data_IF_598805187246
#
_entry.id   IF_598805187246
#
_cell.length_a   1.000
_cell.length_b   1.000
_cell.length_c   1.000
_cell.angle_alpha   90.00
_cell.angle_beta   90.00
_cell.angle_gamma   90.00
#
_symmetry.space_group_name_H-M   'P 1'
#
loop_
_entity.id
_entity.type
_entity.pdbx_description
1 polymer ?
#
# COMPACT_ATOMS: atom_id res chain seq x y z
N UNK A 1 19.95 -40.17 -55.05
CA UNK A 1 19.11 -39.19 -55.92
C UNK A 1 17.77 -38.62 -55.77
N UNK A 2 17.55 -37.48 -55.24
CA UNK A 2 16.70 -36.19 -55.54
C UNK A 2 16.65 -35.23 -54.24
N UNK A 3 17.28 -34.09 -54.97
CA UNK A 3 16.97 -32.85 -53.84
C UNK A 3 15.21 -32.58 -53.75
N UNK A 4 14.76 -32.17 -52.87
CA UNK A 4 14.14 -30.97 -52.61
C UNK A 4 14.13 -30.08 -51.26
N UNK A 5 14.77 -29.10 -51.90
CA UNK A 5 15.06 -28.07 -50.95
C UNK A 5 13.59 -26.88 -51.45
N UNK A 6 13.05 -26.74 -50.14
CA UNK A 6 11.93 -25.59 -50.05
C UNK A 6 12.14 -24.80 -48.61
N UNK A 7 12.43 -23.96 -48.77
CA UNK A 7 12.68 -22.82 -47.85
C UNK A 7 10.94 -22.48 -47.25
N UNK A 8 10.49 -22.46 -46.08
CA UNK A 8 10.34 -21.33 -45.50
C UNK A 8 10.35 -20.61 -44.38
N UNK A 9 9.94 -19.13 -44.96
CA UNK A 9 10.81 -18.20 -44.62
C UNK A 9 10.39 -17.87 -42.60
N UNK A 10 11.58 -17.42 -41.89
CA UNK A 10 11.34 -16.97 -40.50
C UNK A 10 10.58 -16.01 -40.54
N UNK A 11 9.31 -15.62 -40.36
CA UNK A 11 8.47 -14.92 -39.75
C UNK A 11 8.86 -14.23 -38.15
N UNK A 12 9.62 -13.33 -38.48
CA UNK A 12 10.19 -12.35 -37.04
C UNK A 12 8.94 -11.84 -36.93
N UNK A 13 8.09 -11.82 -36.41
CA UNK A 13 7.03 -10.59 -35.90
C UNK A 13 7.77 -10.25 -35.25
N UNK A 14 8.61 -8.96 -34.89
CA UNK A 14 9.24 -7.68 -34.26
C UNK A 14 7.99 -7.34 -33.51
N UNK A 15 7.27 -7.60 -32.59
CA UNK A 15 6.02 -7.08 -31.99
C UNK A 15 6.98 -5.95 -30.79
N UNK A 16 6.64 -4.92 -31.36
CA UNK A 16 7.12 -3.51 -30.74
C UNK A 16 5.73 -3.84 -29.52
N UNK A 17 6.38 -4.75 -28.46
CA UNK A 17 5.48 -4.49 -26.61
C UNK A 17 5.34 -3.07 -26.44
N UNK A 18 4.76 -2.49 -26.75
CA UNK A 18 4.24 -1.12 -26.05
C UNK A 18 3.58 -1.62 -25.23
N UNK A 19 4.41 -1.60 -24.12
CA UNK A 19 3.45 -2.15 -22.75
C UNK A 19 3.21 -0.29 -22.39
N UNK A 20 1.71 0.20 -23.25
CA UNK A 20 1.17 1.33 -21.95
C UNK A 20 0.66 1.13 -21.12
N UNK A 21 1.23 1.53 -20.46
CA UNK A 21 0.92 1.21 -18.40
C UNK A 21 -0.33 1.38 -18.92
N UNK A 22 -1.12 0.24 -18.58
CA UNK A 22 -2.64 0.13 -18.50
C UNK A 22 -3.46 1.11 -17.18
N UNK A 23 -4.04 1.77 -17.45
CA UNK A 23 -5.04 3.07 -16.77
C UNK A 23 -5.41 2.06 -15.81
N UNK A 24 -5.23 1.96 -14.50
CA UNK A 24 -6.29 1.28 -13.61
C UNK A 24 -7.38 1.71 -13.40
N UNK A 25 -7.74 2.78 -13.62
CA UNK A 25 -9.13 3.66 -13.08
C UNK A 25 -9.15 4.35 -12.14
N UNK A 26 -9.73 4.94 -11.70
CA UNK A 26 -10.87 6.33 -10.61
C UNK A 26 -11.59 5.03 -9.76
N UNK A 27 -11.55 5.72 -8.54
CA UNK A 27 -12.29 5.84 -7.32
C UNK A 27 -12.91 7.03 -6.90
N UNK A 28 -13.83 7.52 -6.49
CA UNK A 28 -14.52 8.26 -6.10
C UNK A 28 -14.26 8.06 -4.32
N UNK A 29 -13.62 8.54 -3.49
CA UNK A 29 -14.03 8.93 -2.20
C UNK A 29 -13.14 10.03 -1.47
N UNK A 30 -14.33 9.90 -0.27
CA UNK A 30 -13.98 11.17 0.84
C UNK A 30 -13.43 10.48 1.84
N UNK A 31 -12.13 11.24 2.28
CA UNK A 31 -12.04 11.01 4.12
C UNK A 31 -13.54 11.41 5.07
N UNK A 32 -13.73 9.95 6.07
CA UNK A 32 -15.17 10.09 6.30
C UNK A 32 -14.65 10.20 8.19
N UNK A 33 -13.22 9.08 8.70
CA UNK A 33 -12.83 9.11 9.88
C UNK A 33 -11.49 8.94 10.24
N UNK A 34 -11.24 8.33 11.65
CA UNK A 34 -10.09 7.75 11.93
C UNK A 34 -10.66 5.93 11.89
N UNK A 35 -9.34 5.45 11.81
CA UNK A 35 -9.89 4.77 12.55
C UNK A 35 -8.95 3.90 13.41
N UNK A 36 -7.78 2.90 14.18
CA UNK A 36 -7.22 2.94 15.27
C UNK A 36 -5.86 4.36 14.94
N UNK A 37 -5.91 5.05 15.36
CA UNK A 37 -5.01 6.22 15.57
C UNK A 37 -4.49 6.61 16.81
N UNK A 38 -2.84 7.27 16.74
CA UNK A 38 -2.64 8.07 17.93
C UNK A 38 -1.96 9.59 17.46
N UNK A 39 -1.88 10.43 18.26
CA UNK A 39 -1.14 11.68 18.01
C UNK A 39 0.41 11.67 17.58
N UNK A 40 1.01 11.74 16.63
CA UNK A 40 2.94 11.00 16.56
C UNK A 40 2.91 12.69 16.56
N UNK A 41 4.54 13.16 16.73
CA UNK A 41 5.31 14.31 16.34
C UNK A 41 6.57 14.00 15.05
N UNK A 42 6.33 14.37 13.50
CA UNK A 42 7.29 13.56 12.88
C UNK A 42 7.86 15.19 12.42
N UNK A 43 9.29 14.50 11.48
CA UNK A 43 9.97 15.07 10.68
C UNK A 43 10.28 14.09 9.33
N UNK A 44 9.54 15.06 8.12
CA UNK A 44 9.98 14.37 6.68
C UNK A 44 8.90 15.36 6.25
N UNK A 45 8.92 14.53 4.84
CA UNK A 45 8.21 15.80 3.77
C UNK A 45 8.08 16.89 4.04
N UNK A 46 9.44 17.29 4.53
CA UNK A 46 9.38 19.33 4.21
C UNK A 46 8.85 19.55 5.70
N UNK A 47 9.07 18.76 6.47
CA UNK A 47 7.99 18.92 7.90
C UNK A 47 8.91 18.76 8.84
N UNK A 48 9.01 19.58 9.89
CA UNK A 48 9.75 19.70 11.02
C UNK A 48 8.56 19.62 12.43
N UNK A 49 8.75 18.51 13.61
CA UNK A 49 8.01 18.82 14.45
C UNK A 49 6.64 18.62 14.54
N UNK A 50 6.18 18.33 13.24
CA UNK A 50 4.97 18.71 12.84
C UNK A 50 3.79 17.50 13.70
N UNK A 51 2.96 17.71 14.42
CA UNK A 51 1.61 16.98 14.85
C UNK A 51 0.81 16.73 13.98
N UNK A 52 0.76 15.28 14.15
CA UNK A 52 -0.45 14.65 13.37
C UNK A 52 -1.17 13.44 13.73
N UNK A 53 -2.36 12.69 13.07
CA UNK A 53 -2.44 11.81 13.35
C UNK A 53 -2.01 10.52 12.24
N UNK A 54 -1.49 9.74 12.98
CA UNK A 54 -0.34 7.98 12.39
C UNK A 54 -1.51 7.59 12.68
N UNK A 55 -2.06 6.11 12.11
CA UNK A 55 -2.89 5.05 11.98
C UNK A 55 -3.27 5.00 10.92
N UNK A 56 -4.26 4.14 10.98
CA UNK A 56 -5.93 3.95 9.90
C UNK A 56 -6.02 4.98 9.59
N UNK A 57 -7.05 5.22 8.45
CA UNK A 57 -7.45 6.18 7.57
C UNK A 57 -9.01 5.55 7.39
N UNK A 58 -10.32 5.90 7.63
CA UNK A 58 -11.62 5.20 6.81
C UNK A 58 -11.86 6.26 5.39
N UNK A 59 -12.04 5.79 4.69
CA UNK A 59 -12.62 6.07 3.63
C UNK A 59 -13.63 6.23 3.01
N UNK A 60 -14.78 6.72 2.90
CA UNK A 60 -16.08 6.59 2.31
C UNK A 60 -16.25 6.65 1.01
N UNK A 61 -15.90 5.36 -0.17
CA UNK A 61 -16.30 4.79 -1.75
C UNK A 61 -17.47 5.40 -2.04
N UNK A 62 -17.63 5.61 -3.08
CA UNK A 62 -19.04 6.00 -3.60
C UNK A 62 -19.16 5.99 -5.55
N UNK A 63 -18.13 5.49 -5.79
CA UNK A 63 -18.27 4.89 -7.30
C UNK A 63 -16.70 4.68 -7.56
N UNK A 64 -16.50 4.17 -8.52
CA UNK A 64 -15.19 3.82 -9.39
C UNK A 64 -15.20 3.41 -10.80
N UNK A 65 -14.05 3.27 -11.57
CA UNK A 65 -14.20 2.65 -12.66
C UNK A 65 -12.43 1.39 -13.01
N UNK A 66 -12.85 0.71 -13.92
CA UNK A 66 -12.12 -0.43 -13.92
C UNK A 66 -11.14 -0.84 -13.00
N UNK A 67 -10.68 -1.18 -12.58
CA UNK A 67 -9.56 -1.54 -10.70
C UNK A 67 -10.39 -1.39 -9.68
N UNK A 68 -10.98 0.27 -10.07
CA UNK A 68 -11.54 0.96 -8.86
C UNK A 68 -12.89 0.28 -8.49
N UNK A 69 -13.24 -0.28 -9.27
CA UNK A 69 -14.01 -1.32 -9.22
C UNK A 69 -14.32 -2.57 -8.12
N UNK A 70 -12.87 -2.68 -7.56
CA UNK A 70 -12.68 -4.01 -6.98
C UNK A 70 -13.00 -4.30 -5.18
N UNK A 71 -12.89 -2.54 -4.75
CA UNK A 71 -14.26 -2.31 -3.72
C UNK A 71 -15.42 -2.29 -3.70
N UNK A 72 -16.21 -2.44 -2.99
CA UNK A 72 -17.30 -2.33 -2.84
C UNK A 72 -17.69 -0.91 -2.16
N UNK A 73 -18.72 0.13 -2.89
CA UNK A 73 -18.69 1.23 -2.09
C UNK A 73 -19.37 1.09 -0.49
N UNK A 74 -18.82 2.09 0.23
CA UNK A 74 -18.84 2.31 1.96
C UNK A 74 -16.75 2.64 1.89
N UNK A 75 -17.11 1.68 3.49
CA UNK A 75 -16.32 2.34 4.02
C UNK A 75 -15.16 1.44 3.50
N UNK A 76 -13.46 2.36 3.19
CA UNK A 76 -12.36 1.02 3.51
C UNK A 76 -11.19 1.85 4.19
N UNK A 77 -10.51 0.74 4.52
CA UNK A 77 -9.46 0.70 5.71
C UNK A 77 -8.71 1.24 4.72
N UNK A 78 -7.40 2.38 5.44
CA UNK A 78 -6.42 2.85 4.33
C UNK A 78 -5.19 3.43 5.37
N UNK A 79 -4.05 3.70 4.75
CA UNK A 79 -3.35 4.04 5.22
C UNK A 79 -2.53 5.41 4.78
N UNK A 80 -1.99 6.71 4.74
CA UNK A 80 -1.75 7.76 4.45
C UNK A 80 -0.27 7.53 4.28
N UNK A 81 0.22 8.05 2.65
CA UNK A 81 1.73 7.80 2.61
C UNK A 81 1.88 9.11 1.79
N UNK A 82 1.48 10.11 1.83
CA UNK A 82 2.31 11.58 1.39
C UNK A 82 2.10 12.28 2.78
N UNK A 83 2.83 12.91 3.15
CA UNK A 83 2.92 13.67 4.55
C UNK A 83 2.67 15.10 4.36
N UNK A 84 3.23 15.82 3.60
CA UNK A 84 3.06 17.11 2.64
C UNK A 84 0.91 17.26 2.48
N UNK A 85 0.68 16.62 2.12
CA UNK A 85 -0.87 16.38 1.52
C UNK A 85 -1.87 16.22 3.06
N UNK A 86 -3.33 16.44 2.30
CA UNK A 86 -4.09 16.65 3.86
C UNK A 86 -5.75 15.92 3.20
N UNK A 87 -5.43 15.35 4.10
CA UNK A 87 -7.29 14.65 3.66
C UNK A 87 -8.47 15.28 3.28
N UNK A 88 -9.38 15.04 2.45
CA UNK A 88 -10.95 15.92 2.60
C UNK A 88 -11.87 15.22 2.49
N UNK A 89 -12.77 15.99 3.47
CA UNK A 89 -14.13 15.09 3.32
C UNK A 89 -14.98 15.26 2.27
N UNK A 90 -14.68 16.47 1.33
CA UNK A 90 -15.54 16.18 0.07
C UNK A 90 -15.10 14.88 -0.94
N UNK A 91 -16.04 14.39 -1.92
CA UNK A 91 -15.90 13.51 -2.56
C UNK A 91 -15.09 14.24 -3.73
N UNK A 92 -13.96 13.27 -3.83
CA UNK A 92 -12.80 13.31 -5.11
C UNK A 92 -12.35 12.31 -5.71
N UNK A 93 -12.36 12.43 -7.21
CA UNK A 93 -11.69 10.99 -8.28
C UNK A 93 -10.11 11.39 -7.85
N UNK A 94 -9.83 10.15 -7.41
CA UNK A 94 -8.69 9.25 -7.13
C UNK A 94 -7.98 8.78 -8.34
N UNK A 95 -7.05 8.27 -8.65
CA UNK A 95 -6.68 7.67 -9.57
C UNK A 95 -6.12 6.25 -9.00
N UNK A 96 -6.14 5.20 -9.55
CA UNK A 96 -5.64 4.16 -8.91
C UNK A 96 -4.67 3.99 -9.46
N UNK A 97 -3.66 3.46 -8.78
CA UNK A 97 -2.16 3.25 -9.07
C UNK A 97 -1.50 2.18 -8.41
N UNK A 98 -0.17 1.46 -9.15
CA UNK A 98 0.80 0.62 -7.84
C UNK A 98 1.22 1.43 -7.28
N UNK A 99 1.64 1.16 -5.95
CA UNK A 99 2.16 1.42 -5.02
C UNK A 99 3.87 2.24 -5.42
N UNK A 100 4.39 1.45 -6.36
CA UNK A 100 5.37 1.86 -6.75
C UNK A 100 5.48 3.62 -7.48
N UNK A 101 3.99 3.86 -7.78
CA UNK A 101 4.07 4.96 -8.62
C UNK A 101 3.17 5.86 -7.75
N UNK A 102 3.73 6.00 -6.58
CA UNK A 102 2.91 7.05 -5.49
C UNK A 102 3.81 7.33 -4.30
N UNK A 103 3.94 8.41 -3.82
CA UNK A 103 2.85 9.24 -3.71
C UNK A 103 2.55 9.72 -5.03
N UNK A 104 1.83 11.36 -5.24
CA UNK A 104 1.97 11.96 -6.31
C UNK A 104 1.77 13.39 -5.41
N UNK A 105 2.02 14.29 -5.51
CA UNK A 105 3.23 14.56 -6.71
C UNK A 105 4.98 14.27 -6.01
N UNK A 106 5.46 13.94 -6.87
CA UNK A 106 6.90 12.71 -6.28
C UNK A 106 7.90 13.55 -6.48
N UNK A 107 7.88 15.21 -6.60
CA UNK A 107 8.94 16.52 -6.71
C UNK A 107 9.89 16.24 -5.26
N UNK A 108 9.23 16.03 -4.24
CA UNK A 108 9.88 16.00 -2.93
C UNK A 108 10.30 14.78 -2.87
N UNK A 109 10.15 13.81 -3.11
CA UNK A 109 11.24 12.30 -3.45
C UNK A 109 12.19 12.21 -4.48
N UNK A 110 12.25 12.97 -5.32
CA UNK A 110 13.37 13.19 -6.17
C UNK A 110 12.49 11.94 -7.48
N UNK A 111 11.22 11.54 -7.09
CA UNK A 111 10.66 10.44 -8.36
C UNK A 111 9.63 9.25 -7.07
N UNK A 112 9.07 8.52 -8.16
CA UNK A 112 8.17 7.81 -7.43
C UNK A 112 8.52 6.97 -6.48
N UNK A 113 8.45 6.02 -5.30
CA UNK A 113 9.22 5.30 -4.78
C UNK A 113 9.54 3.95 -5.27
N UNK A 114 9.33 3.06 -6.10
CA UNK A 114 9.66 2.20 -7.08
C UNK A 114 9.58 0.67 -6.29
N UNK A 115 10.03 -0.34 -7.26
CA UNK A 115 9.05 -1.62 -6.93
C UNK A 115 9.42 -1.83 -5.14
N UNK A 116 11.32 -1.87 -6.00
CA UNK A 116 11.69 -2.13 -3.92
C UNK A 116 11.07 -1.71 -2.89
N UNK A 117 10.76 -0.47 -2.79
CA UNK A 117 10.21 0.04 -1.53
C UNK A 117 8.38 -0.23 -1.42
N UNK A 118 7.91 -0.09 -2.50
CA UNK A 118 6.51 -0.66 -2.98
C UNK A 118 6.55 -2.67 -2.73
N UNK A 119 7.28 -2.84 -2.33
CA UNK A 119 7.61 -4.31 -2.30
C UNK A 119 7.71 -4.43 -0.82
N UNK A 120 8.37 -3.75 -0.25
CA UNK A 120 8.62 -3.71 1.23
C UNK A 120 7.03 -3.35 1.82
N UNK A 121 6.51 -2.21 1.39
CA UNK A 121 5.17 -1.68 1.74
C UNK A 121 4.35 -3.12 1.89
N UNK A 122 3.67 -3.87 0.72
CA UNK A 122 3.31 -4.93 0.88
C UNK A 122 3.65 -6.02 1.66
N UNK A 123 5.20 -6.32 2.10
CA UNK A 123 5.76 -7.28 2.87
C UNK A 123 5.09 -6.84 4.39
N UNK A 124 4.91 -5.52 4.43
CA UNK A 124 4.69 -5.19 6.11
C UNK A 124 3.54 -5.39 6.15
N UNK A 125 2.70 -5.04 5.54
CA UNK A 125 1.25 -5.13 5.35
C UNK A 125 0.83 -6.44 5.22
N UNK A 126 1.63 -7.52 4.68
CA UNK A 126 1.42 -8.47 4.47
C UNK A 126 1.48 -9.55 6.13
N UNK A 127 2.63 -9.22 6.89
CA UNK A 127 3.02 -9.85 8.28
C UNK A 127 2.18 -8.81 9.32
N UNK A 128 1.66 -7.57 9.48
CA UNK A 128 1.54 -6.97 10.89
C UNK A 128 0.11 -6.25 10.34
N UNK A 129 -0.39 -6.03 9.31
CA UNK A 129 -1.74 -5.24 9.49
C UNK A 129 -2.93 -5.82 10.26
N UNK A 130 -2.92 -5.36 11.13
CA UNK A 130 -4.67 -5.95 11.75
C UNK A 130 -5.87 -5.62 11.08
N UNK A 131 -6.42 -5.83 10.21
CA UNK A 131 -7.89 -5.96 10.27
C UNK A 131 -8.85 -5.10 11.36
N UNK A 132 -8.77 -4.87 12.54
CA UNK A 132 -9.67 -4.98 14.12
C UNK A 132 -8.90 -3.10 13.81
N UNK A 133 -8.23 -2.73 13.19
CA UNK A 133 -7.32 -1.36 13.39
C UNK A 133 -8.70 -0.48 12.37
N UNK A 134 -9.61 -0.71 11.21
CA UNK A 134 -10.27 -0.28 10.63
C UNK A 134 -11.94 -0.79 10.38
N UNK A 135 -12.21 -1.91 11.58
CA UNK A 135 -13.43 -2.72 11.52
C UNK A 135 -14.19 -1.97 12.66
N UNK A 136 -14.21 -0.65 12.83
CA UNK A 136 -15.45 0.55 13.57
C UNK A 136 -14.82 0.07 15.26
N UNK A 137 -14.93 1.39 15.98
CA UNK A 137 -14.91 1.26 17.39
C UNK A 137 -15.22 1.38 18.08
N UNK A 138 -15.36 1.46 19.24
CA UNK A 138 -13.60 1.82 20.18
C UNK A 138 -12.40 1.00 19.94
N UNK A 139 -11.55 1.53 19.67
CA UNK A 139 -9.69 1.08 19.41
C UNK A 139 -9.29 1.21 20.99
N UNK A 140 -9.01 -0.08 21.59
CA UNK A 140 -8.08 0.02 22.31
C UNK A 140 -6.57 0.80 22.38
N UNK A 141 -6.29 1.32 23.32
CA UNK A 141 -4.39 1.72 23.01
C UNK A 141 -3.43 1.15 22.36
N UNK A 142 -3.96 -0.53 22.85
CA UNK A 142 -2.79 -1.09 22.27
C UNK A 142 -2.89 -0.98 20.29
N UNK A 143 -3.82 -1.18 20.07
CA UNK A 143 -4.60 -1.19 18.27
C UNK A 143 -3.82 0.37 17.98
N UNK A 144 -4.17 1.14 18.65
CA UNK A 144 -4.06 2.52 18.18
C UNK A 144 -2.01 3.12 18.21
N UNK A 145 -1.68 2.21 19.33
CA UNK A 145 0.02 2.02 19.49
C UNK A 145 0.51 1.20 17.87
N UNK A 146 -0.25 -0.09 17.62
CA UNK A 146 0.40 -0.51 16.82
C UNK A 146 0.02 -0.05 15.60
N UNK A 147 -1.28 0.83 15.20
CA UNK A 147 -1.58 1.45 13.80
C UNK A 147 -0.53 2.49 13.42
N UNK A 148 -0.34 3.36 15.00
CA UNK A 148 0.39 4.57 14.71
C UNK A 148 2.13 3.61 14.38
N UNK A 149 2.74 2.64 15.10
CA UNK A 149 3.83 2.19 14.33
C UNK A 149 4.00 1.75 13.02
N UNK A 150 2.58 1.35 12.80
CA UNK A 150 2.19 0.80 11.31
C UNK A 150 2.51 1.82 9.90
N UNK A 151 2.17 2.83 10.78
CA UNK A 151 1.81 4.15 9.90
C UNK A 151 3.17 4.83 9.69
N UNK A 152 4.27 4.72 10.88
CA UNK A 152 5.58 5.47 10.80
C UNK A 152 6.37 4.93 9.88
N UNK A 153 6.50 3.12 10.07
CA UNK A 153 7.05 2.39 9.50
C UNK A 153 6.43 2.37 8.00
N UNK A 154 5.53 3.14 7.34
CA UNK A 154 5.02 3.09 6.05
C UNK A 154 5.83 4.46 5.59
N UNK A 155 6.14 5.60 6.35
CA UNK A 155 6.55 7.09 5.97
C UNK A 155 8.38 6.13 6.27
N UNK A 156 8.48 5.89 7.04
CA UNK A 156 9.73 5.23 6.87
C UNK A 156 10.54 5.12 5.32
N UNK A 157 9.54 3.76 5.05
CA UNK A 157 10.05 3.13 3.71
C UNK A 157 9.68 4.26 2.35
N UNK A 158 8.78 5.16 2.52
CA UNK A 158 8.20 5.85 1.98
C UNK A 158 9.33 6.95 1.45
N UNK A 159 9.64 7.93 2.45
CA UNK A 159 10.45 9.11 2.72
C UNK A 159 11.56 8.60 3.19
N UNK A 160 12.73 7.74 3.25
CA UNK A 160 13.96 7.30 3.53
C UNK A 160 14.46 6.68 2.52
N UNK A 161 15.81 6.90 2.00
CA UNK A 161 16.65 5.99 1.30
C UNK A 161 16.39 4.45 1.47
N UNK A 162 16.74 3.66 0.19
CA UNK A 162 16.51 2.01 0.47
C UNK A 162 17.67 2.13 0.79
N UNK A 163 17.75 1.41 2.10
CA UNK A 163 19.03 0.78 2.82
C UNK A 163 19.40 -0.25 2.47
N UNK A 164 20.89 -0.63 2.14
CA UNK A 164 21.35 -1.86 1.92
C UNK A 164 20.85 -3.35 2.29
N UNK A 165 20.11 -3.11 3.72
CA UNK A 165 19.81 -3.71 4.80
C UNK A 165 18.72 -3.19 5.79
N UNK A 166 17.45 -4.08 5.85
CA UNK A 166 16.48 -3.80 6.36
C UNK A 166 16.80 -2.83 7.57
N UNK A 167 17.69 -3.38 8.54
CA UNK A 167 18.16 -2.98 9.71
C UNK A 167 18.77 -1.23 9.60
N UNK A 168 19.12 -0.43 8.40
CA UNK A 168 18.92 0.45 8.10
C UNK A 168 18.37 1.43 8.16
N UNK A 169 17.07 1.04 8.24
CA UNK A 169 15.51 1.50 8.67
C UNK A 169 15.70 2.17 9.76
N UNK A 170 15.75 3.18 10.34
CA UNK A 170 15.17 3.49 11.99
C UNK A 170 14.35 4.90 12.00
N UNK A 171 13.12 5.21 12.51
CA UNK A 171 12.03 6.00 12.83
C UNK A 171 12.65 7.18 13.76
N UNK A 172 13.68 7.12 14.26
CA UNK A 172 13.88 7.55 15.40
C UNK A 172 15.39 9.09 15.12
N UNK A 173 15.97 8.30 13.94
CA UNK A 173 17.20 8.49 13.40
C UNK A 173 17.46 9.91 12.78
N UNK A 174 16.59 9.75 11.00
CA UNK A 174 16.71 10.90 10.02
C UNK A 174 15.58 11.80 10.43
N UNK A 175 15.66 12.89 10.51
CA UNK A 175 14.81 13.81 10.25
C UNK A 175 14.98 15.08 9.24
N UNK A 176 15.70 15.05 8.32
CA UNK A 176 16.40 15.84 7.68
C UNK A 176 14.82 16.95 6.56
N UNK A 177 15.30 17.77 6.82
CA UNK A 177 14.19 18.87 6.47
C UNK A 177 14.26 19.23 4.96
N UNK A 178 13.74 17.70 3.93
CA UNK A 178 14.15 18.03 2.83
C UNK A 178 13.45 17.05 2.08
N UNK A 179 14.44 16.69 0.98
CA UNK A 179 13.36 15.25 -0.10
C UNK A 179 12.86 14.11 0.75
N UNK A 180 14.54 13.72 1.25
CA UNK A 180 14.16 12.40 1.91
C UNK A 180 14.49 12.55 3.31
N UNK A 181 14.13 11.48 3.86
CA UNK A 181 14.36 11.63 5.83
C UNK A 181 12.68 11.49 6.31
N UNK A 182 13.24 10.03 6.96
CA UNK A 182 11.52 10.21 8.00
C UNK A 182 12.17 9.77 9.71
N UNK A 183 11.99 10.77 10.49
CA UNK A 183 11.49 10.31 12.12
C UNK A 183 10.48 10.46 12.37
N UNK A 184 10.06 9.81 13.64
CA UNK A 184 9.04 10.37 14.53
C UNK A 184 9.07 10.72 15.76
N UNK A 185 8.40 10.96 17.24
CA UNK A 185 8.25 10.99 18.60
C UNK A 185 6.79 10.98 18.47
N UNK A 186 6.62 10.19 20.23
CA UNK A 186 5.72 9.81 20.52
C UNK A 186 4.55 8.79 19.70
N UNK A 187 5.50 7.80 19.25
CA UNK A 187 5.13 6.64 18.74
C UNK A 187 5.80 5.94 19.47
N UNK A 188 5.09 4.31 19.24
CA UNK A 188 5.96 3.24 19.39
C UNK A 188 6.80 2.65 18.50
N UNK A 189 8.04 3.55 18.57
CA UNK A 189 8.58 3.96 17.58
C UNK A 189 9.82 2.47 17.56
N UNK A 190 10.10 1.47 18.87
CA UNK A 190 10.87 -0.13 19.10
C UNK A 190 9.74 -0.28 18.13
N UNK A 191 8.78 -0.65 17.81
CA UNK A 191 7.97 -1.59 17.36
C UNK A 191 7.68 -1.36 16.00
N UNK A 192 8.03 0.24 15.60
CA UNK A 192 8.06 0.55 14.24
C UNK A 192 9.35 0.08 13.81
N UNK A 193 10.96 -0.20 14.31
CA UNK A 193 12.39 0.05 13.46
C UNK A 193 11.82 -1.96 13.75
N UNK A 194 11.28 -2.87 15.24
CA UNK A 194 11.10 -3.96 15.17
C UNK A 194 10.50 -4.60 13.55
N UNK A 195 9.10 -4.30 13.09
CA UNK A 195 8.97 -4.55 11.98
C UNK A 195 9.52 -4.30 10.81
N UNK A 196 10.28 -2.88 10.59
CA UNK A 196 11.02 -2.75 9.73
C UNK A 196 12.56 -3.92 9.62
N UNK A 197 12.89 -3.50 10.44
CA UNK A 197 14.23 -4.53 10.44
C UNK A 197 13.63 -5.86 10.26
N UNK A 198 12.80 -6.47 10.23
CA UNK A 198 11.97 -7.92 10.05
C UNK A 198 11.60 -8.14 8.66
N UNK A 199 11.29 -6.92 7.57
CA UNK A 199 11.30 -7.01 6.48
C UNK A 199 12.59 -7.58 5.42
N UNK A 200 12.18 -8.67 5.12
CA UNK A 200 13.08 -9.82 4.26
C UNK A 200 12.84 -9.75 2.81
N UNK A 201 12.41 -8.91 2.26
CA UNK A 201 11.75 -9.35 0.81
C UNK A 201 11.09 -10.78 0.24
N UNK A 202 10.81 -11.51 1.49
CA UNK A 202 10.58 -13.02 1.53
C UNK A 202 9.39 -13.19 1.92
N UNK A 203 9.01 -12.22 2.69
CA UNK A 203 7.57 -12.55 3.74
C UNK A 203 6.35 -12.58 3.27
N UNK A 204 5.35 -12.81 3.48
CA UNK A 204 3.88 -12.52 3.20
C UNK A 204 3.56 -11.20 2.78
N UNK A 205 3.05 -11.07 1.11
CA UNK A 205 2.93 -10.11 0.45
C UNK A 205 1.60 -9.84 0.61
N UNK A 206 1.01 -8.66 1.11
CA UNK A 206 -0.73 -8.41 0.82
C UNK A 206 -0.39 -7.78 -1.01
N UNK A 207 -1.36 -7.78 -1.34
CA UNK A 207 -1.69 -7.19 -3.11
C UNK A 207 -2.26 -5.76 -2.83
N UNK A 208 -1.74 -4.59 -3.10
CA UNK A 208 -2.17 -3.32 -2.78
C UNK A 208 -2.50 -2.47 -3.73
N UNK A 209 -3.22 -1.63 -3.93
CA UNK A 209 -2.96 -0.20 -5.05
C UNK A 209 -2.95 0.85 -3.90
N UNK A 210 -2.51 2.08 -4.81
CA UNK A 210 -2.62 3.67 -4.00
C UNK A 210 -3.50 4.43 -4.65
N UNK A 211 -4.36 4.76 -4.15
CA UNK A 211 -5.10 5.95 -4.18
C UNK A 211 -4.69 7.68 -4.38
N UNK A 212 -4.13 7.88 -5.87
CA UNK A 212 -3.69 9.12 -5.65
C UNK A 212 -4.74 10.33 -6.29
N UNK A 213 -3.97 10.95 -5.74
CA UNK A 213 -4.46 12.85 -5.92
C UNK A 213 -3.68 13.59 -6.02
N UNK A 214 -3.03 14.53 -6.98
CA UNK A 214 -2.43 15.19 -7.10
C UNK A 214 -2.01 16.11 -5.89
N UNK A 215 -2.81 17.24 -5.77
CA UNK A 215 -3.95 18.11 -4.56
C UNK A 215 -3.91 17.63 -3.23
N UNK A 216 -4.17 15.93 -2.46
CA UNK A 216 -4.73 15.75 -1.85
C UNK A 216 -3.99 14.38 -1.13
N UNK A 217 -3.95 14.41 0.10
CA UNK A 217 -3.40 13.44 0.82
C UNK A 217 -3.62 11.42 -0.03
N UNK A 218 -2.22 10.68 -0.61
CA UNK A 218 -2.81 9.89 -1.06
C UNK A 218 -2.95 8.72 -0.05
N UNK A 219 -3.35 7.73 -0.44
CA UNK A 219 -3.94 6.24 0.07
C UNK A 219 -3.15 4.84 -0.16
N UNK A 220 -2.47 4.19 0.63
CA UNK A 220 -2.13 3.09 0.63
C UNK A 220 -4.05 2.05 0.75
N UNK A 221 -3.92 0.95 0.14
CA UNK A 221 -5.32 0.63 0.01
C UNK A 221 -5.26 -0.95 -0.34
N UNK A 222 -5.46 -2.16 0.86
CA UNK A 222 -5.49 -3.95 0.17
C UNK A 222 -6.94 -3.79 -0.83
N UNK A 223 -6.27 -4.44 -1.63
CA UNK A 223 -6.98 -5.06 -2.69
C UNK A 223 -7.89 -6.61 -2.07
N UNK A 224 -9.57 -5.95 -2.14
CA UNK A 224 -10.06 -7.36 -1.49
C UNK A 224 -9.81 -8.52 -2.26
N UNK A 225 -9.52 -9.77 -1.57
CA UNK A 225 -8.97 -11.07 -1.90
C UNK A 225 -10.11 -11.65 -3.14
N UNK A 226 -10.21 -11.87 -4.11
CA UNK A 226 -11.40 -12.06 -5.07
C UNK A 226 -11.60 -13.79 -4.83
N UNK A 227 -12.04 -14.07 -3.86
CA UNK A 227 -12.89 -14.91 -3.34
C UNK A 227 -12.60 -16.64 -3.87
N UNK A 228 -11.21 -16.21 -3.41
CA UNK A 228 -9.82 -17.19 -2.82
C UNK A 228 -10.45 -17.88 -1.73
N UNK A 229 -11.45 -17.50 -1.03
CA UNK A 229 -11.90 -18.08 0.45
C UNK A 229 -13.11 -18.69 -0.42
N UNK A 230 -13.97 -18.83 -1.01
CA UNK A 230 -14.93 -18.99 -1.43
C UNK A 230 -14.52 -20.59 -2.68
N UNK A 231 -13.46 -20.38 -2.77
CA UNK A 231 -12.85 -21.57 -3.96
C UNK A 231 -12.38 -22.97 -2.45
N UNK A 232 -11.81 -22.51 -1.72
CA UNK A 232 -11.65 -23.20 -0.40
C UNK A 232 -12.61 -24.02 0.37
N UNK A 233 -13.83 -23.16 0.43
CA UNK A 233 -14.95 -23.76 1.45
C UNK A 233 -15.59 -24.38 0.19
N UNK A 234 -15.71 -24.00 -1.11
CA UNK A 234 -16.05 -25.13 -2.35
C UNK A 234 -15.11 -26.64 -2.15
N UNK A 235 -13.91 -26.12 -1.93
CA UNK A 235 -13.31 -27.46 -2.48
C UNK A 235 -13.13 -28.59 -1.16
N UNK A 236 -13.72 -27.54 0.79
CA UNK A 236 -13.61 -28.60 1.82
C UNK A 236 -15.03 -29.12 1.54
N UNK A 237 -16.15 -28.44 0.84
CA UNK A 237 -17.69 -29.19 0.82
C UNK A 237 -17.53 -30.23 -0.18
N UNK A 238 -17.01 -30.33 -0.91
CA UNK A 238 -17.14 -31.55 -2.29
C UNK A 238 -16.33 -32.22 -2.29
N UNK A 239 -14.97 -32.07 -1.01
CA UNK A 239 -13.83 -33.55 -0.12
C UNK A 239 -14.92 -34.17 0.23
N UNK A 240 -15.79 -32.99 1.79
CA UNK A 240 -16.90 -33.96 2.40
C UNK A 240 -17.79 -35.09 2.02
N UNK A 241 -18.17 -33.93 0.86
CA UNK A 241 -19.72 -35.16 0.36
C UNK A 241 -19.16 -35.97 -0.41
N UNK A 242 -17.55 -36.76 -0.88
CA UNK A 242 -16.76 -37.35 -1.16
C UNK A 242 -16.64 -38.34 -0.51
N UNK A 243 -16.12 -38.26 1.02
CA UNK A 243 -15.81 -39.12 2.09
C UNK A 243 -17.23 -39.78 2.39
N UNK A 244 -18.19 -39.40 2.38
CA UNK A 244 -19.65 -40.02 2.93
C UNK A 244 -20.41 -41.01 1.79
N UNK A 245 -19.80 -41.22 0.80
CA UNK A 245 -20.20 -42.11 0.21
C UNK A 245 -19.33 -43.69 -0.44
N UNK A 246 -18.43 -43.30 0.17
CA UNK A 246 -17.62 -45.05 0.38
C UNK A 246 -17.57 -45.47 1.75
#
# INVERSE_FOLDING_TARGET
>A
MKRLLIVCAAVVLALPCIIEAADLGTVDIAWDSLGAASVIKLWGGGRSGFRCYAGAYMLNKTAGTAQGNAWPNGLIGSFCIDLPQYSSEDTLTYKVEMPSQSPEPTDFLGGYIGAAKAGYIRELWGRYFDPAWVNGGPFSTQQKNDAEAFAAAIWEIVYEDLPATPSGWDVTADGTVGQLGFRCEQADTAKANDWLHSLDGTGPKAELWAFTNYDKQDYIVEIPEPATTVMFAVGVLTLLRYRRWC
#
